data_IF_220739465205
#
_entry.id   IF_220739465205
#
_cell.length_a   1.000
_cell.length_b   1.000
_cell.length_c   1.000
_cell.angle_alpha   90.00
_cell.angle_beta   90.00
_cell.angle_gamma   90.00
#
_symmetry.space_group_name_H-M   'P 1'
#
loop_
_entity.id
_entity.type
_entity.pdbx_description
1 polymer ?
#
# COMPACT_ATOMS: atom_id res chain seq x y z
N UNK A 1 -28.99 -0.54 -12.42
CA UNK A 1 -27.80 -0.81 -13.06
C UNK A 1 -27.63 0.68 -13.21
N UNK A 2 -26.38 1.23 -12.13
CA UNK A 2 -25.65 2.50 -12.19
C UNK A 2 -24.25 2.53 -13.35
N UNK A 3 -24.63 3.74 -13.67
CA UNK A 3 -23.41 3.45 -14.82
C UNK A 3 -22.74 5.18 -14.52
N UNK A 4 -21.24 5.30 -14.75
CA UNK A 4 -20.85 6.26 -14.84
C UNK A 4 -19.62 6.35 -15.98
N UNK A 5 -19.82 7.58 -17.12
CA UNK A 5 -19.17 7.58 -18.50
C UNK A 5 -17.61 8.77 -17.90
N UNK A 6 -16.58 8.50 -18.32
CA UNK A 6 -15.34 8.64 -17.61
C UNK A 6 -14.77 9.37 -19.31
N UNK A 7 -15.16 10.94 -19.50
CA UNK A 7 -14.87 11.60 -20.44
C UNK A 7 -13.36 11.74 -20.53
N UNK A 8 -12.53 11.76 -21.63
CA UNK A 8 -11.27 11.79 -21.61
C UNK A 8 -9.70 10.97 -20.55
N UNK A 9 -10.66 9.64 -20.71
CA UNK A 9 -9.37 8.95 -19.37
C UNK A 9 -8.75 8.30 -20.61
N UNK A 10 -7.23 8.07 -20.10
CA UNK A 10 -6.28 7.65 -20.91
C UNK A 10 -5.96 6.13 -20.32
N UNK A 11 -6.12 5.98 -19.09
CA UNK A 11 -5.83 4.81 -18.00
C UNK A 11 -7.01 4.85 -16.70
N UNK A 12 -7.41 3.43 -16.28
CA UNK A 12 -8.01 3.38 -14.75
C UNK A 12 -7.28 2.52 -14.31
N UNK A 13 -7.50 2.54 -13.22
CA UNK A 13 -7.17 1.41 -11.90
C UNK A 13 -8.02 1.46 -11.45
N UNK A 14 -8.62 0.94 -10.63
CA UNK A 14 -9.60 0.33 -8.92
C UNK A 14 -9.03 -0.37 -8.29
N UNK A 15 -9.14 0.41 -6.99
CA UNK A 15 -8.97 -0.17 -5.77
C UNK A 15 -10.07 -0.07 -5.20
N UNK A 16 -10.02 -1.41 -4.50
CA UNK A 16 -11.05 -1.77 -3.76
C UNK A 16 -11.07 -2.07 -2.25
N UNK A 17 -11.75 -1.44 -1.41
CA UNK A 17 -11.67 -1.50 -0.18
C UNK A 17 -11.40 -2.79 0.35
N UNK A 18 -11.65 -3.89 1.39
CA UNK A 18 -10.90 -5.00 1.52
C UNK A 18 -12.80 -5.86 1.64
N UNK A 19 -13.14 -4.39 2.69
CA UNK A 19 -15.25 -4.80 2.90
C UNK A 19 -16.04 -4.93 1.16
N UNK A 20 -15.46 -4.57 0.17
CA UNK A 20 -16.18 -3.84 -0.70
C UNK A 20 -17.08 -2.41 -0.02
N UNK A 21 -16.48 -1.92 0.33
CA UNK A 21 -17.92 -0.93 1.19
C UNK A 21 -17.04 0.61 0.73
N UNK A 22 -16.04 0.87 -0.28
CA UNK A 22 -15.54 1.69 -1.09
C UNK A 22 -14.76 1.22 -2.52
N UNK A 23 -14.80 2.04 -3.37
CA UNK A 23 -13.80 1.32 -4.69
C UNK A 23 -13.14 2.84 -4.60
N UNK A 24 -11.97 3.03 -5.32
CA UNK A 24 -11.37 4.30 -6.02
C UNK A 24 -10.89 3.65 -7.13
N UNK A 25 -11.81 4.58 -8.11
CA UNK A 25 -11.40 4.28 -9.72
C UNK A 25 -10.40 5.44 -9.83
N UNK A 26 -9.30 5.61 -9.57
CA UNK A 26 -7.80 6.16 -9.85
C UNK A 26 -8.11 6.03 -11.49
N UNK A 27 -8.35 7.33 -12.37
CA UNK A 27 -8.41 8.54 -13.52
C UNK A 27 -7.32 8.86 -13.88
N UNK A 28 -6.74 8.41 -14.83
CA UNK A 28 -5.72 9.27 -15.56
C UNK A 28 -6.23 9.96 -16.67
N UNK A 29 -6.10 11.42 -16.97
CA UNK A 29 -6.99 11.69 -18.19
C UNK A 29 -5.59 12.74 -18.75
N UNK A 30 -5.94 12.59 -20.06
CA UNK A 30 -5.42 13.55 -21.04
C UNK A 30 -5.69 14.95 -20.84
N UNK A 31 -4.44 16.09 -19.98
CA UNK A 31 -4.67 17.41 -20.39
C UNK A 31 -5.29 18.37 -21.99
N UNK A 32 -6.00 19.28 -21.70
CA UNK A 32 -6.26 19.96 -23.15
C UNK A 32 -4.67 20.21 -23.82
N UNK A 33 -3.82 20.43 -23.38
CA UNK A 33 -2.77 20.43 -23.98
C UNK A 33 -2.03 19.21 -24.01
N UNK A 34 -1.56 18.71 -25.70
CA UNK A 34 -0.95 17.63 -26.07
C UNK A 34 0.14 16.55 -25.31
N UNK A 35 0.49 17.36 -24.30
CA UNK A 35 1.66 16.41 -23.25
C UNK A 35 1.81 16.65 -22.03
N UNK A 36 0.49 16.60 -21.32
CA UNK A 36 0.24 16.14 -19.99
C UNK A 36 -0.99 15.63 -19.77
N UNK A 37 -0.81 14.61 -18.46
CA UNK A 37 -2.10 13.92 -17.83
C UNK A 37 -2.21 14.19 -16.35
N UNK A 38 -3.33 14.03 -16.34
CA UNK A 38 -4.09 14.81 -14.19
C UNK A 38 -3.96 13.46 -14.13
N UNK A 39 -3.75 13.17 -13.28
CA UNK A 39 -4.75 11.40 -12.20
C UNK A 39 -5.85 12.57 -11.15
N UNK A 40 -7.24 11.85 -11.17
CA UNK A 40 -8.22 12.10 -10.67
C UNK A 40 -8.63 10.75 -9.94
N UNK A 41 -9.46 10.55 -8.82
CA UNK A 41 -9.81 9.82 -8.10
C UNK A 41 -11.60 10.00 -8.39
N UNK A 42 -11.98 8.95 -8.81
CA UNK A 42 -13.67 9.15 -8.37
C UNK A 42 -13.80 8.18 -7.05
N UNK A 43 -14.02 8.27 -6.12
CA UNK A 43 -14.59 7.64 -5.09
C UNK A 43 -15.95 7.11 -5.08
N UNK A 44 -16.38 6.07 -4.83
CA UNK A 44 -17.33 5.15 -4.94
C UNK A 44 -17.53 4.76 -3.10
N UNK A 45 -18.88 4.94 -2.91
CA UNK A 45 -19.37 4.72 -1.52
C UNK A 45 -20.72 3.26 -1.78
N UNK A 46 -20.31 2.18 -1.86
CA UNK A 46 -20.57 1.35 -2.96
C UNK A 46 -21.94 0.72 -1.92
N UNK A 47 -21.88 0.53 -0.75
CA UNK A 47 -23.00 0.24 0.40
C UNK A 47 -23.87 1.14 0.89
N UNK A 48 -23.91 2.26 0.21
CA UNK A 48 -24.75 3.79 0.35
C UNK A 48 -25.68 4.04 -0.69
N UNK A 49 -27.29 4.06 -0.31
CA UNK A 49 -28.36 3.98 -1.28
C UNK A 49 -28.07 4.77 -2.54
N UNK A 50 -28.19 4.84 -3.74
CA UNK A 50 -27.52 5.39 -4.50
C UNK A 50 -26.13 5.81 -4.77
N UNK A 51 -25.45 5.01 -4.33
CA UNK A 51 -23.93 4.82 -4.62
C UNK A 51 -23.17 6.15 -4.96
N UNK A 52 -23.20 7.30 -3.65
CA UNK A 52 -22.82 8.31 -3.43
C UNK A 52 -21.08 8.11 -4.60
N UNK A 53 -20.66 9.39 -5.09
CA UNK A 53 -19.67 9.52 -6.03
C UNK A 53 -19.01 10.64 -5.64
N UNK A 54 -17.74 10.31 -4.89
CA UNK A 54 -16.58 12.04 -4.45
C UNK A 54 -15.55 11.82 -5.51
N UNK A 55 -14.95 12.84 -6.06
CA UNK A 55 -14.73 13.10 -6.68
C UNK A 55 -13.35 14.07 -6.21
N UNK A 56 -11.69 13.73 -6.23
CA UNK A 56 -10.52 13.46 -5.26
C UNK A 56 -9.54 13.81 -5.87
N UNK A 57 -8.59 14.99 -5.94
CA UNK A 57 -7.31 15.13 -6.75
C UNK A 57 -6.52 15.31 -5.92
N UNK A 58 -5.27 15.07 -6.05
CA UNK A 58 -3.98 15.66 -5.06
C UNK A 58 -3.71 17.29 -4.84
N UNK A 59 -3.41 17.92 -3.98
CA UNK A 59 -3.05 19.90 -4.20
C UNK A 59 -1.99 19.96 -5.11
N UNK A 60 -1.16 18.85 -5.62
CA UNK A 60 -0.26 19.38 -6.75
C UNK A 60 -0.59 18.27 -7.99
N UNK A 61 -1.16 18.68 -8.71
CA UNK A 61 -2.02 17.61 -10.11
C UNK A 61 -1.19 17.51 -10.80
N UNK A 62 0.44 17.77 -10.83
CA UNK A 62 1.68 16.89 -11.90
C UNK A 62 2.24 15.56 -10.98
N UNK A 63 1.86 15.72 -9.85
CA UNK A 63 2.29 14.76 -9.39
C UNK A 63 1.78 13.38 -9.46
N UNK A 64 2.77 12.21 -9.87
CA UNK A 64 2.83 11.05 -10.09
C UNK A 64 2.12 10.31 -9.17
N UNK A 65 1.12 9.25 -9.35
CA UNK A 65 0.77 8.10 -8.20
C UNK A 65 0.89 7.48 -8.37
N UNK A 66 2.17 6.86 -7.24
CA UNK A 66 3.18 5.60 -6.72
C UNK A 66 2.56 4.61 -6.39
N UNK A 67 1.46 4.81 -5.26
CA UNK A 67 0.88 3.48 -4.87
C UNK A 67 -0.32 3.85 -4.05
N UNK A 68 -1.67 3.67 -4.26
CA UNK A 68 -2.69 3.62 -3.41
C UNK A 68 -3.19 2.44 -2.50
N UNK A 69 -3.66 2.86 -1.27
CA UNK A 69 -3.85 1.65 0.13
C UNK A 69 -5.14 2.09 0.33
N UNK A 70 -6.02 1.46 0.46
CA UNK A 70 -7.05 1.70 1.09
C UNK A 70 -6.83 0.80 2.66
N UNK A 71 -7.37 1.29 3.69
CA UNK A 71 -7.28 1.03 5.43
C UNK A 71 -8.37 -0.05 5.52
N UNK A 72 -8.03 -1.36 5.63
CA UNK A 72 -8.97 -2.16 6.10
C UNK A 72 -9.91 -1.56 7.33
N UNK A 73 -11.42 -2.57 6.92
CA UNK A 73 -12.72 -2.21 7.59
C UNK A 73 -12.97 -0.65 8.33
N UNK A 74 -12.23 -0.08 7.49
CA UNK A 74 -11.82 1.71 7.28
C UNK A 74 -12.39 2.62 6.38
N UNK A 75 -12.46 3.30 6.33
CA UNK A 75 -12.72 4.72 5.44
C UNK A 75 -11.59 5.54 5.02
N UNK A 76 -10.80 5.38 5.62
CA UNK A 76 -9.50 5.69 5.54
C UNK A 76 -8.48 5.59 4.41
N UNK A 77 -7.38 5.96 3.51
CA UNK A 77 -6.75 5.67 2.92
C UNK A 77 -5.70 6.92 2.82
N UNK A 78 -4.22 5.95 1.93
CA UNK A 78 -2.98 6.21 2.11
C UNK A 78 -2.29 6.42 0.62
N UNK A 79 -1.59 7.72 0.26
CA UNK A 79 -1.66 7.64 -1.67
C UNK A 79 -0.11 7.65 -1.23
N UNK A 80 1.03 7.29 -2.22
CA UNK A 80 2.19 7.76 -2.39
C UNK A 80 1.80 8.43 -3.73
N UNK A 81 2.78 10.20 -3.68
CA UNK A 81 3.18 10.85 -4.95
C UNK A 81 4.02 11.42 -5.15
N UNK A 82 4.41 12.41 -6.48
CA UNK A 82 5.21 12.77 -6.06
C UNK A 82 7.19 12.05 -6.51
N UNK A 83 7.50 12.68 -5.84
CA UNK A 83 8.66 12.11 -5.38
C UNK A 83 9.36 11.75 -3.72
N UNK A 84 8.06 10.53 -3.72
CA UNK A 84 7.91 10.12 -2.23
C UNK A 84 7.35 10.86 -0.87
N UNK A 85 6.29 11.51 -1.41
CA UNK A 85 5.37 12.11 -0.58
C UNK A 85 4.25 11.11 -0.24
N UNK A 86 3.63 10.88 0.82
CA UNK A 86 2.86 10.01 1.79
C UNK A 86 1.57 10.79 1.66
N UNK A 87 0.33 11.43 1.73
CA UNK A 87 -0.60 11.88 1.97
C UNK A 87 -2.02 10.47 2.28
N UNK A 88 -1.87 11.19 3.60
CA UNK A 88 -3.16 10.11 3.97
C UNK A 88 -4.63 11.02 4.25
N UNK A 89 -5.61 10.15 3.88
CA UNK A 89 -7.09 10.87 3.72
C UNK A 89 -8.19 9.93 4.54
N UNK A 90 -9.29 10.57 4.77
CA UNK A 90 -9.91 10.02 5.04
C UNK A 90 -11.65 10.32 4.59
N UNK A 91 -12.49 9.36 4.14
CA UNK A 91 -13.89 9.66 3.49
C UNK A 91 -14.88 10.33 4.98
N UNK A 92 -15.52 11.78 5.05
CA UNK A 92 -16.23 11.38 6.10
C UNK A 92 -17.78 11.94 5.04
N UNK A 93 -18.72 11.60 6.40
CA UNK A 93 -20.05 12.25 5.66
C UNK A 93 -20.86 13.11 6.88
N UNK A 94 -20.91 13.89 6.55
CA UNK A 94 -21.76 15.14 7.34
C UNK A 94 -22.95 15.24 6.39
N UNK A 95 -23.97 15.53 7.05
CA UNK A 95 -25.57 15.96 6.75
C UNK A 95 -25.87 15.47 5.43
N UNK A 96 -25.10 14.35 4.87
CA UNK A 96 -25.64 13.79 3.74
C UNK A 96 -24.80 14.05 2.62
N UNK A 97 -24.43 14.83 2.45
CA UNK A 97 -22.39 15.19 1.83
C UNK A 97 -21.34 14.67 2.42
N UNK A 98 -20.73 14.27 1.14
CA UNK A 98 -19.36 13.06 1.67
C UNK A 98 -18.36 14.40 1.36
N UNK A 99 -16.94 14.21 1.92
CA UNK A 99 -15.96 14.70 1.75
C UNK A 99 -14.76 13.98 2.18
N UNK A 100 -13.87 14.37 0.86
CA UNK A 100 -12.57 13.28 1.49
C UNK A 100 -11.94 14.55 2.19
N UNK A 101 -11.76 14.32 3.01
CA UNK A 101 -10.63 15.19 4.32
C UNK A 101 -8.91 14.63 4.19
N UNK A 102 -8.12 15.33 4.12
CA UNK A 102 -6.26 15.10 4.23
C UNK A 102 -6.23 15.13 5.64
N UNK A 103 -5.96 13.93 6.20
CA UNK A 103 -5.75 14.30 7.64
C UNK A 103 -4.21 14.38 7.50
N UNK A 104 -3.01 14.58 7.09
CA UNK A 104 -1.41 14.25 6.79
C UNK A 104 -0.92 13.96 5.65
N UNK A 105 0.39 15.06 5.48
CA UNK A 105 1.23 14.75 4.49
C UNK A 105 2.69 14.37 5.13
N UNK A 106 3.62 13.23 4.48
CA UNK A 106 4.65 13.06 5.12
C UNK A 106 5.41 13.14 3.67
N UNK A 107 6.36 14.29 3.76
CA UNK A 107 7.05 14.47 2.33
C UNK A 107 8.63 13.68 2.48
N UNK A 108 8.52 13.61 1.39
CA UNK A 108 10.55 13.40 0.68
C UNK A 108 10.41 11.50 1.79
N UNK A 109 9.36 10.73 2.13
CA UNK A 109 10.01 9.38 1.99
C UNK A 109 10.63 8.46 1.07
N UNK A 110 11.20 7.69 1.29
CA UNK A 110 11.94 6.60 0.09
C UNK A 110 10.74 5.09 -0.25
N UNK A 111 9.57 5.53 0.77
CA UNK A 111 8.15 4.13 0.34
C UNK A 111 7.83 4.21 -0.51
N UNK A 112 7.76 2.97 -1.92
CA UNK A 112 7.17 2.91 -3.08
C UNK A 112 5.84 1.72 -2.92
N UNK A 113 5.78 1.14 -1.48
CA UNK A 113 4.49 0.50 -0.95
C UNK A 113 4.12 0.92 -0.06
N UNK A 114 2.64 0.09 0.40
CA UNK A 114 1.50 0.56 1.49
C UNK A 114 1.62 -0.48 2.19
N UNK A 115 1.23 -0.62 3.50
CA UNK A 115 1.33 -1.97 3.54
C UNK A 115 0.24 -2.13 5.08
N UNK A 116 -0.60 -1.56 5.14
CA UNK A 116 -1.57 -1.78 6.32
C UNK A 116 -2.36 -2.63 7.03
N UNK A 117 -1.74 -2.65 8.55
CA UNK A 117 -1.88 -3.69 9.44
C UNK A 117 -3.90 -3.87 9.14
N UNK A 118 -3.89 -5.22 8.79
CA UNK A 118 -5.51 -5.91 8.99
C UNK A 118 -6.66 -5.62 9.86
N UNK A 119 -6.27 -5.03 10.90
CA UNK A 119 -6.90 -4.64 12.08
C UNK A 119 -6.96 -2.94 12.21
N UNK A 120 -6.75 -2.31 10.75
CA UNK A 120 -6.60 -0.53 10.36
C UNK A 120 -5.71 -0.07 11.54
N UNK A 121 -5.65 1.39 11.71
CA UNK A 121 -4.55 2.01 12.38
C UNK A 121 -3.28 2.31 12.00
N UNK A 122 -2.39 0.98 12.14
CA UNK A 122 -0.95 0.82 11.88
C UNK A 122 -0.89 0.92 10.20
N UNK A 123 0.02 1.43 9.48
CA UNK A 123 0.54 0.97 8.40
C UNK A 123 1.88 1.25 8.12
N UNK A 124 2.81 0.19 7.94
CA UNK A 124 4.09 -0.02 7.15
C UNK A 124 4.33 0.87 5.51
N UNK A 125 5.10 1.73 5.81
CA UNK A 125 5.82 2.61 4.37
C UNK A 125 7.04 2.28 3.75
N UNK A 126 7.09 1.23 2.99
CA UNK A 126 8.26 0.79 2.74
C UNK A 126 8.67 0.96 1.19
N UNK A 127 10.03 1.27 1.33
CA UNK A 127 10.97 1.04 0.07
C UNK A 127 11.32 0.05 -0.33
N UNK A 128 10.86 -0.85 -0.86
CA UNK A 128 11.17 -2.48 -1.66
C UNK A 128 11.93 -2.41 -3.05
N UNK A 129 12.94 -3.32 -3.28
CA UNK A 129 13.66 -4.07 -4.20
C UNK A 129 14.47 -2.40 -3.86
N UNK A 130 14.59 -1.64 -5.32
CA UNK A 130 15.39 -0.98 -5.66
C UNK A 130 15.84 0.46 -5.13
N UNK A 131 14.60 0.57 -3.91
CA UNK A 131 15.21 1.25 -2.62
C UNK A 131 15.50 0.78 -1.63
N UNK A 132 16.01 1.74 -0.38
CA UNK A 132 16.85 1.71 0.07
C UNK A 132 16.61 0.54 1.40
N UNK A 133 15.09 -0.12 1.22
CA UNK A 133 14.63 -0.69 2.05
C UNK A 133 14.49 -0.35 2.99
N UNK A 134 14.32 1.08 3.36
CA UNK A 134 13.49 1.40 4.86
C UNK A 134 12.15 1.26 5.03
N UNK A 135 12.17 1.26 6.00
CA UNK A 135 10.85 0.65 6.62
C UNK A 135 10.31 1.70 7.88
N UNK A 136 8.55 2.57 7.26
CA UNK A 136 8.36 3.07 8.65
C UNK A 136 7.30 2.53 8.93
N UNK A 137 6.76 2.78 10.39
CA UNK A 137 5.97 2.27 10.83
C UNK A 137 4.92 3.28 11.52
N UNK A 138 3.79 3.34 10.64
CA UNK A 138 3.34 4.66 11.16
C UNK A 138 2.01 3.82 11.92
N UNK A 139 1.65 5.34 12.53
CA UNK A 139 0.04 4.99 13.12
C UNK A 139 -0.34 6.19 13.16
N UNK A 140 -1.74 6.04 12.45
CA UNK A 140 -2.69 6.82 11.65
C UNK A 140 -3.28 7.87 12.59
N UNK A 141 -3.67 6.87 13.79
CA UNK A 141 -4.50 7.36 14.88
C UNK A 141 -4.05 8.70 15.63
N UNK A 142 -2.67 8.80 15.84
CA UNK A 142 -1.86 9.36 16.53
C UNK A 142 -0.87 10.03 15.49
N UNK A 143 -0.97 9.78 14.74
CA UNK A 143 -0.49 10.86 13.64
C UNK A 143 1.39 10.66 13.47
N UNK A 144 1.56 9.61 14.22
CA UNK A 144 2.97 9.32 14.54
C UNK A 144 3.85 8.15 13.78
N UNK A 145 5.61 8.29 13.87
CA UNK A 145 6.15 7.68 13.28
C UNK A 145 6.63 6.64 14.73
N UNK A 146 6.11 5.51 14.66
CA UNK A 146 6.47 4.26 16.20
C UNK A 146 7.79 3.90 15.66
N UNK A 147 8.44 3.59 14.49
CA UNK A 147 9.63 3.00 14.34
C UNK A 147 10.25 3.29 12.60
N UNK A 148 11.35 3.14 13.04
CA UNK A 148 12.24 3.20 11.55
C UNK A 148 13.18 2.28 11.54
N UNK A 149 12.76 1.13 10.20
CA UNK A 149 13.52 -0.10 10.28
C UNK A 149 14.33 0.15 8.59
N UNK A 150 15.70 -0.46 8.25
CA UNK A 150 15.80 -0.93 7.55
C UNK A 150 16.12 -2.13 6.88
N UNK A 151 15.36 -3.22 5.97
CA UNK A 151 15.21 -4.59 5.19
C UNK A 151 15.09 -3.93 3.58
N UNK A 152 15.94 -5.05 3.35
CA UNK A 152 15.96 -4.51 1.66
C UNK A 152 14.96 -5.94 1.33
N UNK A 153 13.39 -5.70 1.63
CA UNK A 153 12.75 -6.88 1.54
C UNK A 153 12.39 -6.72 0.11
N UNK A 154 12.05 -8.20 -0.17
CA UNK A 154 11.61 -8.27 -1.57
C UNK A 154 9.69 -8.13 -1.48
N UNK A 155 9.05 -9.01 -0.54
CA UNK A 155 7.67 -8.82 0.09
C UNK A 155 7.61 -8.74 1.99
N UNK A 156 6.17 -8.21 1.58
CA UNK A 156 5.54 -7.40 3.24
C UNK A 156 4.35 -8.29 3.58
N UNK A 157 4.11 -9.33 4.12
CA UNK A 157 3.09 -9.32 4.84
C UNK A 157 2.66 -9.51 5.89
N UNK A 158 1.25 -8.79 6.66
CA UNK A 158 0.91 -8.79 7.92
C UNK A 158 0.38 -9.92 8.28
N UNK A 159 -0.09 -10.29 9.33
CA UNK A 159 -0.38 -11.39 10.10
C UNK A 159 -1.50 -11.18 10.15
N UNK A 160 -2.94 -11.90 10.06
CA UNK A 160 -4.13 -11.99 9.92
C UNK A 160 -5.07 -10.98 11.26
N UNK A 161 -4.28 -11.07 12.27
CA UNK A 161 -4.33 -10.12 13.60
C UNK A 161 -4.14 -9.04 13.49
N UNK A 162 -2.77 -8.64 12.70
CA UNK A 162 -2.64 -7.41 12.55
C UNK A 162 -1.46 -6.92 13.88
N UNK A 163 -0.68 -7.61 14.33
CA UNK A 163 -0.14 -7.95 15.53
C UNK A 163 1.39 -7.19 14.96
N UNK A 164 1.69 -8.57 13.81
CA UNK A 164 2.84 -8.77 13.18
C UNK A 164 2.98 -8.09 11.81
N UNK A 165 4.14 -8.24 11.72
CA UNK A 165 4.52 -8.19 9.88
C UNK A 165 5.83 -9.33 9.44
N UNK A 166 5.91 -10.10 8.49
CA UNK A 166 6.78 -10.50 8.17
C UNK A 166 7.52 -9.94 7.25
N UNK A 167 8.85 -9.68 7.11
CA UNK A 167 9.37 -9.44 5.70
C UNK A 167 10.12 -10.27 5.21
N UNK A 168 10.21 -10.55 3.44
CA UNK A 168 11.03 -11.61 2.95
C UNK A 168 12.05 -10.99 2.41
N UNK A 169 12.88 -11.94 2.24
CA UNK A 169 14.18 -11.32 0.93
C UNK A 169 13.71 -12.77 0.26
N UNK A 170 13.75 -13.11 -1.07
CA UNK A 170 13.18 -14.27 -1.74
C UNK A 170 14.97 -14.22 -2.90
N UNK A 171 15.60 -15.38 -3.17
CA UNK A 171 16.50 -15.39 -4.50
C UNK A 171 15.77 -15.11 -5.79
N UNK A 172 14.71 -14.76 -6.02
CA UNK A 172 14.28 -14.75 -7.35
C UNK A 172 14.59 -13.44 -8.00
N UNK A 173 15.04 -12.63 -7.21
CA UNK A 173 15.26 -11.55 -7.97
C UNK A 173 16.90 -11.81 -8.28
N UNK A 174 17.59 -12.78 -8.36
CA UNK A 174 19.15 -12.95 -8.41
C UNK A 174 19.09 -13.45 -10.38
N UNK A 175 18.32 -13.82 -10.72
CA UNK A 175 18.33 -14.00 -12.26
C UNK A 175 17.65 -13.20 -13.59
N UNK A 176 17.58 -11.73 -13.32
CA UNK A 176 17.72 -10.79 -14.08
C UNK A 176 18.53 -10.12 -14.79
N UNK A 177 19.51 -9.54 -13.27
CA UNK A 177 20.59 -8.79 -13.43
C UNK A 177 22.01 -9.27 -12.53
N UNK A 178 22.81 -9.35 -13.31
CA UNK A 178 23.86 -10.08 -12.82
C UNK A 178 24.73 -9.51 -12.00
N UNK A 179 24.15 -8.75 -11.17
CA UNK A 179 25.23 -7.82 -9.89
C UNK A 179 24.27 -8.41 -8.69
N UNK A 180 25.05 -9.25 -7.75
CA UNK A 180 25.58 -9.08 -6.46
C UNK A 180 24.50 -8.57 -5.52
N UNK A 181 23.05 -9.79 -5.29
CA UNK A 181 22.22 -9.71 -4.09
C UNK A 181 22.98 -10.54 -3.09
N UNK A 182 24.27 -11.70 -3.32
CA UNK A 182 24.57 -12.68 -2.59
C UNK A 182 25.25 -12.61 -1.54
N UNK A 183 25.10 -11.21 -0.78
CA UNK A 183 26.14 -11.08 0.32
C UNK A 183 25.28 -10.52 1.55
N UNK A 184 23.53 -10.10 1.36
CA UNK A 184 22.81 -10.24 2.38
C UNK A 184 21.86 -11.15 3.10
N UNK A 185 22.26 -12.35 2.53
CA UNK A 185 21.47 -14.18 2.50
C UNK A 185 20.08 -13.90 2.59
N UNK A 186 19.70 -14.80 2.00
CA UNK A 186 18.56 -14.78 1.99
C UNK A 186 17.29 -15.25 3.28
N UNK A 187 16.18 -14.55 3.59
CA UNK A 187 15.61 -14.97 4.69
C UNK A 187 14.26 -13.96 5.30
N UNK A 188 14.05 -14.10 6.45
CA UNK A 188 12.78 -13.70 6.55
C UNK A 188 12.99 -12.92 7.98
N UNK A 189 12.50 -12.08 8.30
CA UNK A 189 12.39 -11.04 9.82
C UNK A 189 10.97 -10.98 10.10
N UNK A 190 10.77 -10.88 11.61
CA UNK A 190 9.41 -11.13 12.12
C UNK A 190 9.38 -9.55 12.84
N UNK A 191 8.31 -8.78 12.89
CA UNK A 191 8.25 -7.48 13.49
C UNK A 191 7.06 -7.59 13.92
N UNK A 192 6.77 -6.87 15.38
CA UNK A 192 5.36 -6.47 15.96
C UNK A 192 5.05 -5.03 15.34
N UNK A 193 4.01 -4.54 15.41
CA UNK A 193 3.22 -3.36 14.33
C UNK A 193 3.59 -2.30 15.00
N UNK A 194 4.38 -2.48 15.91
CA UNK A 194 5.22 -0.80 16.80
C UNK A 194 6.79 -0.78 15.85
N UNK A 195 6.86 -2.01 15.14
CA UNK A 195 8.41 -1.80 14.65
C UNK A 195 9.54 -2.97 15.45
N UNK A 196 9.24 -3.47 16.55
CA UNK A 196 10.79 -4.00 17.36
C UNK A 196 10.58 -5.10 16.54
N UNK A 197 11.91 -5.65 16.10
CA UNK A 197 11.97 -6.94 15.46
C UNK A 197 12.18 -8.37 16.79
N UNK A 198 11.52 -9.50 16.48
CA UNK A 198 10.97 -10.43 17.16
C UNK A 198 12.14 -11.41 16.98
N UNK A 199 12.24 -12.11 15.46
CA UNK A 199 13.12 -12.58 15.06
C UNK A 199 13.58 -12.36 13.74
N UNK A 200 14.97 -12.72 13.37
CA UNK A 200 15.28 -12.73 12.17
C UNK A 200 15.53 -14.33 11.80
N UNK A 201 15.56 -14.83 10.41
CA UNK A 201 16.23 -16.50 10.33
C UNK A 201 16.75 -16.15 8.84
N UNK A 202 18.09 -16.16 8.80
CA UNK A 202 18.55 -16.68 7.71
C UNK A 202 18.20 -17.88 6.70
N UNK A 203 18.74 -17.61 5.87
CA UNK A 203 18.32 -18.93 4.94
C UNK A 203 19.03 -19.16 3.65
N UNK A 204 19.41 -20.27 2.73
CA UNK A 204 20.57 -19.95 1.69
C UNK A 204 20.00 -20.02 0.26
N UNK A 205 18.74 -20.68 0.45
CA UNK A 205 17.68 -19.98 -0.86
C UNK A 205 16.09 -20.32 -0.22
N UNK A 206 15.67 -18.50 -0.30
CA UNK A 206 14.39 -18.88 0.38
C UNK A 206 13.70 -18.43 -1.27
N UNK A 207 12.83 -19.39 -1.23
CA UNK A 207 12.09 -19.28 -2.70
C UNK A 207 10.40 -19.00 -2.18
N UNK A 208 9.82 -17.62 -2.97
CA UNK A 208 8.55 -18.23 -3.44
C UNK A 208 7.35 -18.63 -4.56
N UNK A 209 6.48 -19.52 -4.19
CA UNK A 209 6.19 -20.03 -5.45
C UNK A 209 4.96 -19.38 -5.59
N UNK A 210 4.86 -18.32 -6.32
CA UNK A 210 3.88 -17.46 -6.93
C UNK A 210 2.72 -18.23 -7.64
N UNK A 211 2.65 -19.18 -7.06
CA UNK A 211 0.66 -19.82 -7.83
C UNK A 211 -0.26 -20.78 -6.63
N UNK A 212 -1.39 -20.18 -6.52
CA UNK A 212 -2.40 -19.97 -5.51
C UNK A 212 -2.32 -19.00 -4.20
N UNK A 213 -3.55 -18.36 -4.00
CA UNK A 213 -2.83 -17.90 -2.07
C UNK A 213 -2.71 -18.58 -1.55
N UNK A 214 -2.00 -17.79 -0.38
CA UNK A 214 -1.55 -18.53 0.80
C UNK A 214 -2.94 -18.44 1.15
N UNK A 215 -2.90 -19.70 1.56
CA UNK A 215 -4.94 -20.17 1.86
C UNK A 215 -4.57 -20.16 3.30
N UNK A 216 -5.25 -18.36 3.93
CA UNK A 216 -5.41 -17.80 4.94
C UNK A 216 -6.73 -18.89 5.74
N UNK A 217 -5.74 -19.96 6.16
CA UNK A 217 -6.21 -20.87 7.30
C UNK A 217 -6.27 -19.20 8.32
N UNK A 218 -6.53 -19.51 9.81
CA UNK A 218 -6.75 -18.19 10.80
C UNK A 218 -5.59 -18.26 11.83
N UNK A 219 -5.06 -19.30 11.44
CA UNK A 219 -3.56 -19.38 11.99
C UNK A 219 -2.30 -20.32 11.22
N UNK A 220 -1.51 -19.50 11.50
CA UNK A 220 -0.05 -19.61 10.74
C UNK A 220 0.44 -19.10 9.26
N UNK A 221 1.35 -17.94 9.60
CA UNK A 221 2.08 -18.22 8.09
C UNK A 221 3.15 -19.29 7.88
N UNK A 222 2.93 -19.91 6.66
CA UNK A 222 2.98 -21.46 6.76
C UNK A 222 4.44 -21.03 5.42
N UNK A 223 6.06 -20.64 6.04
CA UNK A 223 6.92 -20.96 5.23
C UNK A 223 7.44 -22.54 4.80
N UNK A 224 6.97 -22.92 3.70
CA UNK A 224 7.69 -24.61 3.32
C UNK A 224 8.98 -24.13 3.08
N UNK A 225 9.69 -24.36 3.76
CA UNK A 225 11.23 -25.25 3.09
C UNK A 225 11.47 -26.48 2.44
N UNK A 226 11.42 -26.29 1.16
CA UNK A 226 11.91 -27.85 0.76
C UNK A 226 13.66 -28.43 1.20
N UNK A 227 13.64 -28.95 1.79
CA UNK A 227 14.82 -29.92 2.52
C UNK A 227 15.81 -30.38 1.18
#
# INVERSE_FOLDING_TARGET
>A
MRQKILSNASNCKMHWQHNGEYLAVQVERYAITKDQTSTGFELFRIRERGIPIEFFELDNKNDKIIAFAWEPKGHRFAVIHGDGDISFYTVRTTNNLSCVCKLTTLNGRQANALFWSPAGRFIVLAGLKDRNGQMEFYNLDDLETMAVAEHKATDVMWDPTGRFLATVVTSVHEMGNGNSASEMGTGFQVWSFDGKQICKVSKDQLYQKTNTAVRLAPKAIIITTQS
#
